data_IF_991326597550
#
_entry.id   IF_991326597550
#
_cell.length_a   1.000
_cell.length_b   1.000
_cell.length_c   1.000
_cell.angle_alpha   90.00
_cell.angle_beta   90.00
_cell.angle_gamma   90.00
#
_symmetry.space_group_name_H-M   'P 1'
#
loop_
_entity.id
_entity.type
_entity.pdbx_description
1 polymer ?
#
# COMPACT_ATOMS: atom_id res chain seq x y z
N UNK A 1 13.07 20.35 -3.13
CA UNK A 1 13.36 21.17 -5.16
C UNK A 1 12.62 22.08 -5.02
N UNK A 2 12.44 23.30 -5.58
CA UNK A 2 11.19 24.19 -6.33
C UNK A 2 11.61 24.27 -7.33
N UNK A 3 9.81 23.54 -8.31
CA UNK A 3 9.89 23.71 -9.69
C UNK A 3 9.12 24.26 -10.24
N UNK A 4 8.73 25.09 -11.35
CA UNK A 4 7.65 25.45 -11.64
C UNK A 4 6.93 24.95 -12.77
N UNK A 5 5.83 25.21 -12.63
CA UNK A 5 4.77 24.30 -13.39
C UNK A 5 5.01 24.89 -15.16
N UNK A 6 5.06 24.53 -16.11
CA UNK A 6 4.98 24.59 -17.37
C UNK A 6 3.96 23.77 -18.16
N UNK A 7 3.17 24.93 -19.08
CA UNK A 7 2.23 24.03 -19.92
C UNK A 7 2.39 23.37 -20.95
N UNK A 8 1.85 22.17 -20.79
CA UNK A 8 2.05 21.60 -22.03
C UNK A 8 0.69 21.15 -23.27
N UNK A 9 0.62 21.91 -24.31
CA UNK A 9 -0.65 21.47 -24.63
C UNK A 9 -1.91 22.23 -23.81
N UNK A 10 -3.16 21.49 -23.90
CA UNK A 10 -4.01 21.71 -23.19
C UNK A 10 -3.85 21.49 -21.24
N UNK A 11 -2.71 20.82 -21.12
CA UNK A 11 -2.86 20.35 -19.80
C UNK A 11 -1.35 21.40 -19.06
N UNK A 12 -0.95 20.93 -17.66
CA UNK A 12 0.21 21.54 -17.01
C UNK A 12 1.12 20.47 -16.58
N UNK A 13 2.09 20.42 -16.47
CA UNK A 13 2.90 19.56 -16.12
C UNK A 13 4.45 19.96 -15.00
N UNK A 14 5.14 19.48 -14.81
CA UNK A 14 6.06 19.69 -13.97
C UNK A 14 7.12 18.65 -13.86
N UNK A 15 8.56 19.27 -14.52
CA UNK A 15 9.60 18.25 -14.49
C UNK A 15 10.26 17.82 -13.68
N UNK A 16 10.79 16.56 -13.62
CA UNK A 16 11.37 15.87 -12.22
C UNK A 16 12.65 15.38 -12.99
N UNK A 17 13.34 15.82 -12.06
CA UNK A 17 14.72 15.26 -12.24
C UNK A 17 14.49 13.85 -12.96
N UNK A 18 15.98 13.25 -13.38
CA UNK A 18 15.71 12.17 -13.75
C UNK A 18 16.36 11.03 -12.40
N UNK A 19 16.91 11.54 -12.00
CA UNK A 19 17.43 10.89 -9.95
C UNK A 19 16.10 10.28 -9.42
N UNK A 20 15.35 11.43 -9.47
CA UNK A 20 13.92 10.98 -8.85
C UNK A 20 13.44 9.82 -9.69
N UNK A 21 13.04 10.00 -11.00
CA UNK A 21 12.56 9.12 -11.89
C UNK A 21 13.20 7.52 -11.34
N UNK A 22 14.42 7.41 -11.61
CA UNK A 22 15.47 6.26 -11.43
C UNK A 22 15.37 5.90 -10.16
N UNK A 23 15.38 6.71 -8.74
CA UNK A 23 14.82 6.37 -7.66
C UNK A 23 14.06 5.53 -7.20
N UNK A 24 13.14 6.18 -7.56
CA UNK A 24 11.73 5.65 -6.98
C UNK A 24 10.83 4.92 -8.17
N UNK A 25 11.74 4.21 -9.51
CA UNK A 25 11.48 3.82 -10.06
C UNK A 25 10.00 4.02 -10.72
N UNK A 26 9.16 5.61 -11.65
CA UNK A 26 8.72 6.23 -11.85
C UNK A 26 7.96 6.48 -13.32
N UNK A 27 8.12 4.80 -13.59
CA UNK A 27 7.39 4.59 -15.06
C UNK A 27 5.78 5.10 -15.22
N UNK A 28 5.55 4.33 -14.37
CA UNK A 28 3.96 4.88 -13.96
C UNK A 28 3.53 5.51 -12.95
N UNK A 29 2.70 6.21 -12.37
CA UNK A 29 2.58 6.84 -11.45
C UNK A 29 0.75 6.91 -10.87
N UNK A 30 0.59 7.04 -9.67
CA UNK A 30 -0.72 7.33 -9.13
C UNK A 30 -0.42 8.90 -8.61
N UNK A 31 -1.34 9.44 -8.82
CA UNK A 31 -1.55 11.00 -7.89
C UNK A 31 -2.76 10.88 -7.24
N UNK A 32 -2.36 11.41 -5.93
CA UNK A 32 -3.30 11.53 -5.09
C UNK A 32 -3.18 13.18 -4.34
N UNK A 33 -4.77 13.20 -4.47
CA UNK A 33 -5.11 14.68 -3.59
C UNK A 33 -4.98 14.84 -2.19
N UNK A 34 -4.08 15.10 -1.41
CA UNK A 34 -4.24 15.01 -0.24
C UNK A 34 -5.10 16.62 0.79
N UNK A 35 -4.74 17.37 -0.12
CA UNK A 35 -5.62 18.57 0.31
C UNK A 35 -4.49 20.05 0.26
N UNK A 36 -3.81 20.10 1.04
CA UNK A 36 -2.59 20.46 1.31
C UNK A 36 -0.96 20.36 0.36
N UNK A 37 -1.41 19.19 -0.71
CA UNK A 37 -0.84 18.67 -1.57
C UNK A 37 -0.84 17.89 -2.66
N UNK A 38 0.02 17.03 -3.45
CA UNK A 38 -0.06 15.77 -4.33
C UNK A 38 0.58 15.57 -3.99
N UNK A 39 0.37 13.97 -3.76
CA UNK A 39 1.52 12.84 -3.89
C UNK A 39 1.56 11.89 -4.90
N UNK A 40 2.47 12.27 -5.08
CA UNK A 40 2.63 11.30 -6.60
C UNK A 40 3.60 9.65 -5.87
N UNK A 41 3.23 8.61 -6.60
CA UNK A 41 4.05 7.78 -5.80
C UNK A 41 4.09 6.35 -7.17
N UNK A 42 4.38 5.56 -7.27
CA UNK A 42 4.83 4.53 -8.16
C UNK A 42 3.28 3.70 -8.55
N UNK A 43 3.14 3.41 -9.81
CA UNK A 43 1.59 2.63 -9.95
C UNK A 43 1.54 1.35 -9.68
N UNK A 44 2.76 0.97 -9.78
CA UNK A 44 3.45 -0.25 -9.14
C UNK A 44 3.30 -0.36 -7.41
N UNK A 45 2.37 -1.22 -6.99
CA UNK A 45 2.46 -1.67 -5.84
C UNK A 45 3.19 -2.94 -5.21
N UNK A 46 4.04 -2.55 -4.44
CA UNK A 46 4.97 -3.51 -3.98
C UNK A 46 4.38 -4.80 -3.51
N UNK A 47 5.29 -6.38 -3.79
CA UNK A 47 4.90 -7.61 -3.33
C UNK A 47 4.21 -7.53 -2.20
N UNK A 48 4.84 -6.97 -1.23
CA UNK A 48 4.33 -7.27 0.60
C UNK A 48 2.85 -6.26 0.27
N UNK A 49 2.26 -5.13 -0.56
CA UNK A 49 0.84 -4.80 -0.32
C UNK A 49 0.32 -5.49 -1.33
N UNK A 50 0.86 -5.64 -2.03
CA UNK A 50 -0.10 -7.12 -3.21
C UNK A 50 -0.45 -8.52 -1.87
N UNK A 51 0.56 -9.05 -1.49
CA UNK A 51 0.43 -9.84 -0.70
C UNK A 51 -0.82 -9.51 0.43
N UNK A 52 -0.39 -8.24 1.02
CA UNK A 52 -1.48 -7.48 2.29
C UNK A 52 -2.82 -7.51 1.73
N UNK A 53 -3.02 -6.95 0.46
CA UNK A 53 -4.29 -6.91 0.40
C UNK A 53 -4.63 -8.35 0.09
N UNK A 54 -4.32 -9.31 -0.43
CA UNK A 54 -4.54 -10.80 -0.46
C UNK A 54 -5.01 -11.27 0.53
N UNK A 55 -4.31 -10.94 1.54
CA UNK A 55 -4.33 -11.37 2.86
C UNK A 55 -5.61 -11.47 3.72
N UNK A 56 -5.71 -9.94 3.52
CA UNK A 56 -7.07 -9.37 4.06
C UNK A 56 -8.30 -9.22 3.13
N UNK A 57 -8.29 -9.68 2.30
CA UNK A 57 -9.55 -10.46 1.23
C UNK A 57 -9.36 -11.62 1.74
N UNK A 58 -8.85 -12.82 2.37
CA UNK A 58 -8.60 -14.25 2.47
C UNK A 58 -8.77 -14.22 3.94
N UNK A 59 -8.65 -13.12 4.68
CA UNK A 59 -8.57 -13.51 6.42
C UNK A 59 -9.42 -14.33 6.69
N UNK A 60 -10.61 -14.25 6.48
CA UNK A 60 -11.34 -15.48 7.20
C UNK A 60 -10.77 -17.12 6.87
N UNK A 61 -10.55 -17.24 5.76
CA UNK A 61 -9.99 -18.94 5.61
C UNK A 61 -8.56 -18.68 6.42
N UNK A 62 -7.59 -17.92 6.27
CA UNK A 62 -6.52 -17.76 6.80
C UNK A 62 -6.59 -17.69 8.06
N UNK A 63 -7.60 -17.34 8.78
CA UNK A 63 -8.17 -17.35 10.65
C UNK A 63 -8.56 -19.21 10.62
N UNK A 64 -9.78 -19.51 9.96
CA UNK A 64 -10.19 -20.74 9.75
C UNK A 64 -9.26 -21.97 9.61
N UNK A 65 -7.97 -21.65 9.46
CA UNK A 65 -6.64 -22.88 8.83
C UNK A 65 -5.88 -22.43 10.24
N UNK A 66 -5.58 -21.45 10.96
CA UNK A 66 -5.02 -21.49 12.10
C UNK A 66 -5.79 -22.13 13.14
N UNK A 67 -6.86 -21.29 13.60
CA UNK A 67 -7.81 -22.41 14.25
C UNK A 67 -7.51 -23.08 14.48
N UNK A 68 -7.74 -24.35 13.13
CA UNK A 68 -7.84 -25.85 12.83
C UNK A 68 -6.63 -26.60 13.41
N UNK A 69 -5.06 -25.60 13.01
CA UNK A 69 -3.82 -25.67 13.28
C UNK A 69 -2.96 -25.82 14.23
N UNK A 70 -4.09 -24.88 15.54
CA UNK A 70 -3.64 -24.87 16.42
C UNK A 70 -3.80 -25.85 17.33
N UNK A 71 -2.53 -26.32 18.06
CA UNK A 71 -2.35 -27.27 18.92
C UNK A 71 -3.18 -27.19 20.39
N UNK A 72 -3.17 -25.48 20.79
CA UNK A 72 -3.00 -25.06 22.31
C UNK A 72 -4.99 -24.45 22.17
N UNK A 73 -5.68 -24.85 23.24
CA UNK A 73 -6.49 -24.13 23.46
C UNK A 73 -7.15 -22.73 23.03
N UNK A 74 -6.55 -22.12 24.05
CA UNK A 74 -6.30 -20.75 24.08
C UNK A 74 -6.06 -19.60 22.72
N UNK A 75 -4.81 -20.69 22.13
CA UNK A 75 -4.89 -20.00 20.55
C UNK A 75 -6.27 -20.32 19.85
N UNK A 76 -6.75 -21.54 20.16
CA UNK A 76 -8.15 -21.93 19.00
C UNK A 76 -9.08 -20.44 19.75
N UNK A 77 -9.27 -20.53 20.98
CA UNK A 77 -10.40 -18.98 21.16
C UNK A 77 -9.85 -18.04 20.57
N UNK A 78 -8.50 -17.50 20.57
CA UNK A 78 -7.96 -16.55 20.15
C UNK A 78 -8.37 -16.20 18.79
N UNK A 79 -8.46 -17.19 17.79
CA UNK A 79 -8.77 -17.29 16.55
C UNK A 79 -10.30 -16.91 16.19
N UNK A 80 -10.98 -17.72 17.13
CA UNK A 80 -12.40 -17.69 17.48
C UNK A 80 -13.38 -16.34 17.17
N UNK A 81 -12.88 -15.25 18.19
CA UNK A 81 -12.91 -13.73 18.31
C UNK A 81 -13.05 -13.38 17.05
N UNK A 82 -13.72 -12.98 16.68
CA UNK A 82 -14.15 -12.46 15.24
C UNK A 82 -13.15 -10.85 15.28
N UNK A 83 -12.05 -10.93 15.08
CA UNK A 83 -11.12 -9.62 15.23
C UNK A 83 -11.90 -8.91 14.10
N UNK A 84 -12.75 -7.87 13.76
CA UNK A 84 -13.26 -7.17 12.93
C UNK A 84 -12.42 -6.78 12.38
N UNK A 85 -11.16 -5.69 12.50
CA UNK A 85 -10.36 -5.48 11.37
C UNK A 85 -8.52 -6.25 11.99
N UNK A 86 -7.43 -6.16 10.72
CA UNK A 86 -6.09 -6.06 11.10
C UNK A 86 -6.23 -4.83 11.11
N UNK A 87 -5.62 -4.39 12.06
CA UNK A 87 -5.74 -2.96 12.66
C UNK A 87 -4.79 -2.13 11.52
N UNK A 88 -4.59 -0.86 11.65
CA UNK A 88 -3.59 -0.72 10.13
C UNK A 88 -2.72 -0.83 10.25
N UNK A 89 -2.21 -1.67 9.51
CA UNK A 89 -1.03 -1.98 8.86
C UNK A 89 -0.69 -1.25 8.03
N UNK A 90 0.89 -0.08 8.26
CA UNK A 90 0.81 0.29 7.47
C UNK A 90 1.86 -0.37 6.10
N UNK A 91 1.31 0.07 5.26
CA UNK A 91 2.08 -0.93 4.23
C UNK A 91 2.78 -0.09 2.93
N UNK A 92 3.39 1.32 3.40
CA UNK A 92 4.21 2.11 2.84
C UNK A 92 5.80 2.27 3.63
N UNK A 93 5.80 1.65 4.98
CA UNK A 93 6.94 1.43 4.77
C UNK A 93 7.69 0.14 4.78
N UNK A 94 7.97 0.28 3.67
CA UNK A 94 9.40 -0.87 3.11
C UNK A 94 10.02 0.17 2.25
N UNK A 95 11.22 0.53 3.19
CA UNK A 95 12.88 1.32 2.56
C UNK A 95 12.82 0.22 1.89
#
# INVERSE_FOLDING_TARGET
>A
METKIRKIGNSSGVILPKALIDKYELAEVVIEDHGDGIMIRPATKSIFQLKMEEARKNKKTIYTTMEKEASDPETRSYYEQEVEDWGDIDTEIIE
#
